data_IF_956792089046
#
_entry.id   IF_956792089046
#
_cell.length_a   1.000
_cell.length_b   1.000
_cell.length_c   1.000
_cell.angle_alpha   90.00
_cell.angle_beta   90.00
_cell.angle_gamma   90.00
#
_symmetry.space_group_name_H-M   'P 1'
#
loop_
_entity.id
_entity.type
_entity.pdbx_description
1 polymer ?
#
# COMPACT_ATOMS: atom_id res chain seq x y z
N UNK A 1 15.74 0.13 -26.08
CA UNK A 1 15.54 0.73 -27.06
C UNK A 1 15.47 2.40 -27.92
N UNK A 2 16.16 2.59 -28.31
CA UNK A 2 15.73 4.75 -28.43
C UNK A 2 14.26 4.39 -29.33
N UNK A 3 13.67 5.11 -28.79
CA UNK A 3 12.01 5.37 -29.62
C UNK A 3 10.81 4.70 -28.53
N UNK A 4 10.91 3.56 -27.60
CA UNK A 4 10.13 3.35 -26.80
C UNK A 4 9.78 4.81 -25.86
N UNK A 5 8.74 5.60 -26.11
CA UNK A 5 7.94 6.56 -25.16
C UNK A 5 7.49 6.07 -23.82
N UNK A 6 8.13 6.20 -22.85
CA UNK A 6 8.46 5.91 -21.59
C UNK A 6 6.36 5.85 -21.14
N UNK A 7 5.82 4.79 -21.53
CA UNK A 7 4.20 4.90 -20.68
C UNK A 7 4.15 4.32 -19.53
N UNK A 8 5.20 4.53 -18.62
CA UNK A 8 4.91 4.64 -16.74
C UNK A 8 6.09 3.58 -16.05
N UNK A 9 5.71 3.96 -14.80
CA UNK A 9 7.06 3.99 -14.09
C UNK A 9 6.32 3.15 -12.62
N UNK A 10 7.03 2.11 -12.39
CA UNK A 10 6.94 1.77 -10.96
C UNK A 10 8.02 1.54 -9.93
N UNK A 11 8.09 2.00 -9.07
CA UNK A 11 9.52 1.76 -8.01
C UNK A 11 9.00 1.07 -6.98
N UNK A 12 9.47 -0.07 -6.86
CA UNK A 12 9.21 -1.17 -5.31
C UNK A 12 10.40 -0.72 -4.44
N UNK A 13 9.85 -0.22 -3.36
CA UNK A 13 10.88 -0.39 -2.08
C UNK A 13 11.04 -1.39 -1.05
N UNK A 14 11.78 -1.91 -1.62
CA UNK A 14 11.97 -3.09 -0.39
C UNK A 14 13.44 -2.91 0.59
N UNK A 15 13.06 -1.72 0.93
CA UNK A 15 14.00 -1.52 1.89
C UNK A 15 13.41 -1.37 3.36
N UNK A 16 14.63 -0.97 4.48
CA UNK A 16 14.00 -1.01 5.71
C UNK A 16 13.09 0.35 6.18
N UNK A 17 11.98 0.34 6.83
CA UNK A 17 11.50 1.25 6.91
C UNK A 17 11.61 3.23 7.51
N UNK A 18 12.57 2.72 8.26
CA UNK A 18 13.41 4.05 8.49
C UNK A 18 13.87 4.89 7.12
N UNK A 19 13.64 3.67 5.92
CA UNK A 19 14.37 4.97 4.76
C UNK A 19 13.18 5.45 3.94
N UNK A 20 12.12 4.92 4.18
CA UNK A 20 10.98 5.24 3.60
C UNK A 20 10.64 6.57 2.94
N UNK A 21 10.73 7.38 4.31
CA UNK A 21 10.42 8.99 3.49
C UNK A 21 11.71 9.61 2.43
N UNK A 22 12.90 9.06 3.10
CA UNK A 22 14.19 9.50 2.49
C UNK A 22 14.05 9.16 0.75
N UNK A 23 13.58 7.63 0.84
CA UNK A 23 13.69 7.44 -0.33
C UNK A 23 12.09 7.42 -1.35
N UNK A 24 11.16 7.91 -0.71
CA UNK A 24 10.40 8.26 -1.45
C UNK A 24 10.43 9.38 -2.00
N UNK A 25 11.50 10.75 -1.29
CA UNK A 25 11.70 11.99 -1.71
C UNK A 25 12.66 11.76 -3.00
N UNK A 26 13.71 11.32 -2.69
CA UNK A 26 15.13 10.80 -3.89
C UNK A 26 14.13 10.17 -5.12
N UNK A 27 13.27 9.10 -4.88
CA UNK A 27 12.05 8.51 -5.76
C UNK A 27 11.42 9.71 -6.37
N UNK A 28 10.46 10.50 -6.19
CA UNK A 28 9.68 11.53 -6.82
C UNK A 28 10.68 12.78 -7.13
N UNK A 29 11.71 12.95 -6.58
CA UNK A 29 12.70 13.97 -7.12
C UNK A 29 13.28 13.93 -8.48
N UNK A 30 13.68 12.71 -8.46
CA UNK A 30 14.55 12.35 -9.75
C UNK A 30 14.05 11.02 -10.30
N UNK A 31 12.95 9.80 -10.21
CA UNK A 31 12.45 8.82 -10.96
C UNK A 31 11.00 9.36 -11.26
N UNK A 32 10.56 10.46 -10.80
CA UNK A 32 8.87 10.82 -11.81
C UNK A 32 9.09 11.43 -13.06
N UNK A 33 8.33 10.88 -13.92
CA UNK A 33 8.24 11.65 -14.90
C UNK A 33 7.80 13.10 -15.00
N UNK A 34 8.44 13.93 -15.79
CA UNK A 34 7.54 15.35 -15.83
C UNK A 34 6.39 15.20 -16.82
N UNK A 35 6.22 14.20 -18.00
CA UNK A 35 5.16 14.21 -18.83
C UNK A 35 3.90 14.11 -18.32
N UNK A 36 3.81 13.12 -16.93
CA UNK A 36 2.92 12.63 -16.19
C UNK A 36 1.64 14.26 -15.96
N UNK A 37 2.36 15.18 -16.10
CA UNK A 37 0.92 16.73 -16.37
C UNK A 37 0.93 16.83 -17.67
N UNK A 38 1.45 16.40 -18.46
CA UNK A 38 1.72 16.88 -20.43
C UNK A 38 0.73 16.13 -20.90
N UNK A 39 0.40 15.00 -20.76
CA UNK A 39 -0.31 13.74 -21.82
C UNK A 39 -0.39 12.83 -21.10
N UNK A 40 -2.01 12.24 -21.35
CA UNK A 40 -2.53 11.25 -20.85
C UNK A 40 -2.18 9.69 -21.62
N UNK A 41 -1.83 8.94 -20.92
CA UNK A 41 -0.83 7.73 -20.62
C UNK A 41 0.19 6.84 -19.62
N UNK A 42 1.20 8.08 -19.12
CA UNK A 42 2.71 7.82 -18.91
C UNK A 42 1.74 7.25 -17.20
N UNK A 43 2.41 6.61 -16.53
CA UNK A 43 2.06 6.22 -14.99
C UNK A 43 3.14 6.31 -13.98
N UNK A 44 3.08 6.76 -12.66
CA UNK A 44 4.20 6.58 -12.00
C UNK A 44 3.60 6.16 -10.43
N UNK A 45 4.15 5.13 -9.95
CA UNK A 45 3.89 4.07 -8.48
C UNK A 45 4.80 4.04 -7.78
N UNK A 46 5.04 4.45 -6.45
CA UNK A 46 5.94 4.14 -5.71
C UNK A 46 5.35 2.77 -4.61
N UNK A 47 5.72 1.61 -4.61
CA UNK A 47 5.31 0.62 -4.00
C UNK A 47 5.76 0.60 -2.94
N UNK A 48 5.60 0.68 -1.40
CA UNK A 48 6.29 0.17 -0.16
C UNK A 48 5.72 -0.79 1.16
N UNK A 49 6.27 -1.65 1.27
CA UNK A 49 6.18 -2.78 2.45
C UNK A 49 5.54 -2.52 3.67
N UNK A 50 5.33 -3.05 4.58
CA UNK A 50 4.78 -3.15 5.84
C UNK A 50 6.57 -3.13 6.80
N UNK A 51 6.36 -2.74 7.86
CA UNK A 51 5.54 -1.44 8.97
C UNK A 51 5.50 -0.34 8.75
N UNK A 52 4.17 0.51 8.66
CA UNK A 52 3.55 1.55 8.97
C UNK A 52 3.60 2.47 9.94
N UNK A 53 4.64 2.76 10.06
CA UNK A 53 4.41 3.09 11.46
C UNK A 53 5.06 2.12 12.86
N UNK A 54 4.77 2.27 13.97
CA UNK A 54 4.94 1.27 15.54
C UNK A 54 3.73 1.79 16.26
N UNK A 55 3.04 2.88 16.22
CA UNK A 55 1.72 3.16 16.93
C UNK A 55 0.60 4.10 16.39
N UNK A 56 -0.37 3.87 16.55
CA UNK A 56 -1.35 5.20 15.97
C UNK A 56 -0.35 6.58 15.57
N UNK A 57 0.21 6.99 16.30
CA UNK A 57 0.77 8.35 15.79
C UNK A 57 1.92 8.61 14.70
N UNK A 58 3.18 7.17 15.13
CA UNK A 58 3.90 7.26 13.98
C UNK A 58 3.30 6.93 12.63
N UNK A 59 2.21 6.20 13.10
CA UNK A 59 1.57 5.70 11.34
C UNK A 59 1.07 7.24 10.70
N UNK A 60 0.35 8.01 11.48
CA UNK A 60 -0.41 9.50 11.34
C UNK A 60 0.82 9.54 10.29
N UNK A 61 1.94 10.39 11.41
CA UNK A 61 2.91 11.11 11.11
C UNK A 61 3.43 10.33 9.79
N UNK A 62 3.64 9.08 9.46
CA UNK A 62 4.53 8.95 8.31
C UNK A 62 3.38 8.89 7.36
N UNK A 63 1.81 8.84 7.27
CA UNK A 63 1.19 8.79 6.45
C UNK A 63 1.33 9.90 5.94
N UNK A 64 1.23 10.76 6.74
CA UNK A 64 0.64 12.22 6.59
C UNK A 64 2.18 13.37 5.76
N UNK A 65 3.54 12.63 6.26
CA UNK A 65 4.55 13.33 5.24
C UNK A 65 4.79 12.27 4.28
N UNK A 66 4.16 11.06 3.90
CA UNK A 66 4.12 10.47 3.07
C UNK A 66 3.20 11.43 1.52
N UNK A 67 1.92 12.57 2.24
CA UNK A 67 1.07 12.56 1.55
C UNK A 67 1.36 14.30 1.47
N UNK A 68 2.32 14.81 2.17
CA UNK A 68 2.60 16.54 2.37
C UNK A 68 3.31 17.11 1.12
N UNK A 69 2.57 17.86 0.72
CA UNK A 69 3.44 19.64 0.09
C UNK A 69 3.61 20.10 1.15
N UNK A 70 4.79 20.20 1.72
CA UNK A 70 5.22 21.74 2.78
C UNK A 70 5.46 22.72 1.76
N UNK A 71 4.68 23.92 1.85
CA UNK A 71 4.98 25.12 1.79
C UNK A 71 6.16 26.01 1.58
N UNK A 72 7.37 25.75 0.92
CA UNK A 72 8.42 26.01 0.60
C UNK A 72 10.01 25.43 0.51
N UNK A 73 9.63 23.64 0.80
CA UNK A 73 10.84 22.74 0.43
C UNK A 73 10.06 21.96 -0.23
N UNK A 74 11.37 20.98 -1.01
CA UNK A 74 11.11 20.03 -1.92
C UNK A 74 10.26 18.81 -1.72
N UNK A 75 9.07 18.82 -1.34
CA UNK A 75 8.43 17.95 -0.39
C UNK A 75 7.97 16.41 -1.19
N UNK A 76 8.02 15.29 -0.94
CA UNK A 76 7.33 14.30 -1.68
C UNK A 76 5.71 14.96 -2.01
N UNK A 77 5.77 14.89 -3.28
CA UNK A 77 3.96 14.81 -3.73
C UNK A 77 3.67 13.85 -4.39
N UNK A 78 3.57 12.33 -3.87
CA UNK A 78 3.17 11.00 -4.27
C UNK A 78 1.45 11.51 -4.11
N UNK A 79 0.74 11.84 -5.32
CA UNK A 79 -0.87 11.71 -5.62
C UNK A 79 -1.39 10.32 -5.04
N UNK A 80 -2.35 10.44 -4.48
CA UNK A 80 -3.09 8.82 -3.81
C UNK A 80 -3.43 7.54 -4.75
N UNK A 81 -3.17 8.23 -6.12
CA UNK A 81 -2.73 7.12 -7.38
C UNK A 81 -1.44 6.51 -7.49
N UNK A 82 -0.48 7.43 -6.99
CA UNK A 82 0.96 6.96 -7.40
C UNK A 82 1.43 6.37 -5.66
N UNK A 83 0.60 6.08 -4.87
CA UNK A 83 1.43 5.25 -3.73
C UNK A 83 0.61 4.16 -3.38
N UNK A 84 1.30 3.30 -3.37
CA UNK A 84 0.81 1.63 -3.28
C UNK A 84 1.62 1.05 -1.53
N UNK A 85 0.50 0.60 -0.75
CA UNK A 85 0.99 0.22 0.48
C UNK A 85 0.23 -1.47 0.19
N UNK A 86 2.01 -1.87 0.50
CA UNK A 86 1.39 -3.36 0.26
C UNK A 86 1.07 -3.88 2.11
N UNK A 87 -0.12 -4.66 1.23
CA UNK A 87 -0.86 -5.43 2.55
C UNK A 87 -1.11 -7.02 2.34
N UNK A 88 -0.09 -8.06 1.87
CA UNK A 88 -0.04 -9.23 1.61
C UNK A 88 -1.60 -9.93 1.67
N UNK A 89 -2.08 -9.66 2.84
CA UNK A 89 -3.52 -9.88 2.84
C UNK A 89 -4.41 -9.75 2.13
N UNK A 90 -4.52 -8.45 1.89
CA UNK A 90 -5.38 -7.81 0.80
C UNK A 90 -4.72 -8.72 -0.71
N UNK A 91 -4.22 -8.90 -0.84
CA UNK A 91 -3.98 -9.63 -2.09
C UNK A 91 -4.76 -11.09 -2.13
N UNK A 92 -5.18 -11.80 -1.21
CA UNK A 92 -5.11 -13.13 -1.23
C UNK A 92 -6.26 -13.52 -1.84
N UNK A 93 -6.92 -14.23 -2.70
CA UNK A 93 -7.83 -14.54 -3.19
C UNK A 93 -8.96 -14.95 -2.55
N UNK A 94 -9.06 -15.71 -1.18
CA UNK A 94 -10.03 -15.02 -0.38
C UNK A 94 -10.71 -13.90 0.11
N UNK A 95 -9.82 -12.99 0.24
CA UNK A 95 -10.01 -11.64 0.96
C UNK A 95 -10.88 -10.93 -0.13
N UNK A 96 -9.86 -11.05 -1.79
CA UNK A 96 -10.86 -10.34 -2.62
C UNK A 96 -12.28 -11.28 -2.82
N UNK A 97 -12.28 -11.97 -3.06
CA UNK A 97 -13.95 -13.23 -3.27
C UNK A 97 -14.88 -12.86 -1.89
N UNK A 98 -14.29 -11.82 -1.07
CA UNK A 98 -15.14 -11.85 -0.02
C UNK A 98 -15.81 -10.30 -0.04
N UNK A 99 -15.03 -9.66 -0.66
CA UNK A 99 -15.30 -8.39 -1.21
C UNK A 99 -16.08 -8.25 -2.38
N UNK A 100 -16.25 -9.35 -3.52
CA UNK A 100 -16.80 -9.14 -4.59
C UNK A 100 -18.78 -10.30 -4.05
N UNK A 101 -18.29 -10.80 -3.17
CA UNK A 101 -19.37 -11.76 -2.35
C UNK A 101 -20.52 -10.64 -2.15
N UNK A 102 -19.80 -9.73 -1.03
CA UNK A 102 -20.26 -8.80 -0.28
C UNK A 102 -21.60 -7.90 -1.49
N UNK A 103 -20.38 -7.63 -2.61
CA UNK A 103 -21.29 -6.57 -3.73
C UNK A 103 -22.20 -7.29 -4.21
N UNK A 104 -22.01 -8.42 -5.08
CA UNK A 104 -23.47 -9.11 -5.55
C UNK A 104 -24.31 -9.66 -4.91
N UNK A 105 -24.45 -9.62 -3.06
CA UNK A 105 -25.33 -9.74 -2.21
C UNK A 105 -25.69 -8.56 -1.31
N UNK A 106 -25.52 -7.52 -1.76
CA UNK A 106 -25.77 -6.52 -1.26
C UNK A 106 -27.29 -6.36 -1.18
N UNK A 107 -28.19 -6.39 -1.78
CA UNK A 107 -29.36 -6.20 -1.38
C UNK A 107 -30.36 -7.74 -0.41
N UNK A 108 -29.88 -8.59 0.03
CA UNK A 108 -30.09 -9.54 0.88
C UNK A 108 -28.85 -9.66 2.33
N UNK A 109 -28.09 -9.21 1.77
CA UNK A 109 -26.38 -8.99 3.46
C UNK A 109 -26.96 -7.69 3.86
N UNK A 110 -27.10 -6.54 2.97
CA UNK A 110 -27.38 -4.75 3.92
C UNK A 110 -28.42 -5.03 4.99
N UNK A 111 -29.07 -5.64 4.95
CA UNK A 111 -30.18 -5.14 6.06
C UNK A 111 -30.35 -6.29 7.51
N UNK A 112 -29.38 -7.06 6.96
CA UNK A 112 -28.83 -8.19 8.26
C UNK A 112 -27.49 -7.84 8.32
N UNK A 113 -27.00 -7.06 8.20
CA UNK A 113 -25.12 -6.65 8.22
C UNK A 113 -25.27 -5.06 9.46
N UNK A 114 -25.38 -5.60 10.74
CA UNK A 114 -25.75 -4.90 11.67
C UNK A 114 -26.10 -5.39 13.21
N UNK A 115 -25.27 -4.95 13.99
CA UNK A 115 -25.81 -5.50 15.56
C UNK A 115 -26.83 -6.31 16.09
N UNK A 116 -28.04 -5.99 15.52
CA UNK A 116 -29.55 -6.52 15.81
C UNK A 116 -29.69 -7.70 15.03
N UNK A 117 -28.43 -8.37 14.57
CA UNK A 117 -28.65 -9.92 13.57
C UNK A 117 -27.30 -10.64 13.96
N UNK A 118 -26.25 -9.73 13.62
CA UNK A 118 -24.87 -10.11 14.19
C UNK A 118 -24.53 -9.96 15.31
N UNK A 119 -24.29 -11.02 16.44
CA UNK A 119 -23.55 -11.31 17.45
C UNK A 119 -22.32 -10.68 17.45
N UNK A 120 -21.52 -11.89 16.66
CA UNK A 120 -20.27 -11.61 16.80
C UNK A 120 -19.16 -12.00 15.01
N UNK A 121 -18.43 -11.66 15.44
CA UNK A 121 -17.56 -11.74 14.36
C UNK A 121 -16.01 -12.00 14.23
N UNK A 122 -15.72 -13.24 13.94
CA UNK A 122 -14.35 -13.67 14.68
C UNK A 122 -13.61 -13.67 13.85
N UNK A 123 -12.09 -12.74 13.44
CA UNK A 123 -10.83 -13.04 12.24
C UNK A 123 -9.98 -13.74 13.28
N UNK A 124 -9.59 -14.74 12.60
CA UNK A 124 -8.48 -15.71 13.10
C UNK A 124 -7.60 -15.91 12.00
N UNK A 125 -5.82 -15.69 12.25
CA UNK A 125 -5.26 -16.36 12.08
C UNK A 125 -4.02 -17.09 12.56
N UNK A 126 -3.45 -18.43 11.76
CA UNK A 126 -3.07 -19.16 13.05
C UNK A 126 -1.83 -19.34 11.44
N UNK A 127 -0.71 -19.68 12.34
CA UNK A 127 1.07 -19.85 11.79
C UNK A 127 1.31 -21.06 12.38
N UNK A 128 1.61 -21.71 12.05
CA UNK A 128 2.68 -23.26 12.33
C UNK A 128 3.93 -22.67 11.60
N UNK A 129 4.83 -21.86 13.08
CA UNK A 129 6.41 -22.12 12.79
C UNK A 129 6.63 -23.66 12.98
N UNK A 130 7.95 -24.70 12.02
CA UNK A 130 8.25 -25.31 12.04
C UNK A 130 9.62 -24.87 12.64
N UNK A 131 10.20 -24.54 13.62
CA UNK A 131 11.18 -24.54 13.40
C UNK A 131 12.20 -26.13 13.81
N UNK A 132 13.00 -26.23 12.78
CA UNK A 132 13.75 -27.31 12.68
C UNK A 132 14.98 -26.99 13.44
N UNK A 133 15.35 -27.03 14.75
CA UNK A 133 16.27 -27.05 15.91
C UNK A 133 17.46 -27.72 14.94
N UNK A 134 18.52 -27.27 14.06
CA UNK A 134 19.78 -28.39 13.73
C UNK A 134 20.46 -28.25 15.30
N UNK A 135 20.58 -29.52 14.84
CA UNK A 135 21.57 -30.25 16.58
C UNK A 135 22.97 -29.43 16.69
N UNK A 136 23.80 -28.89 17.59
CA UNK A 136 24.86 -28.12 17.56
C UNK A 136 25.65 -29.32 16.94
N UNK A 137 26.97 -28.80 16.92
CA UNK A 137 27.87 -29.23 16.08
C UNK A 137 28.49 -29.61 17.46
#
# INVERSE_FOLDING_TARGET
LPGSSEVGRMVYLAIPPQFFLQSCELVHRYLRPQALEVIPGPFFRVVVEKPFGRDLESAHELATRLRQIYDGEPSIRLQDKELYVMDHYAGKPVVQALRSYLELNTAVLHPIWNTRYIRDIHVRTSTHVLLVSTPPV
#
